data_IF_920176573842
#
_entry.id   IF_920176573842
#
_cell.length_a   1.000
_cell.length_b   1.000
_cell.length_c   1.000
_cell.angle_alpha   90.00
_cell.angle_beta   90.00
_cell.angle_gamma   90.00
#
_symmetry.space_group_name_H-M   'P 1'
#
loop_
_entity.id
_entity.type
_entity.pdbx_description
1 polymer ?
#
# COMPACT_ATOMS: atom_id res chain seq x y z
N UNK A 1 26.76 4.61 5.55
CA UNK A 1 26.56 3.72 3.81
C UNK A 1 25.90 4.70 2.64
N UNK A 2 26.12 4.86 1.76
CA UNK A 2 25.79 5.65 0.75
C UNK A 2 24.22 5.25 0.35
N UNK A 3 23.73 4.25 0.46
CA UNK A 3 22.01 3.91 0.07
C UNK A 3 21.60 3.56 1.32
N UNK A 4 20.14 3.73 1.60
CA UNK A 4 18.97 2.52 2.69
C UNK A 4 19.57 0.95 2.65
N UNK A 5 19.40 0.68 1.10
CA UNK A 5 19.34 -0.55 0.53
C UNK A 5 20.95 -1.27 1.84
N UNK A 6 21.73 -0.31 1.45
CA UNK A 6 23.03 -0.96 1.85
C UNK A 6 23.05 -1.10 3.13
N UNK A 7 22.49 0.10 3.72
CA UNK A 7 22.24 -0.35 5.59
C UNK A 7 21.48 -1.61 5.73
N UNK A 8 20.41 -1.92 5.01
CA UNK A 8 19.66 -3.09 5.44
C UNK A 8 19.95 -4.27 5.21
N UNK A 9 20.87 -4.11 3.95
CA UNK A 9 21.98 -5.69 3.85
C UNK A 9 22.96 -5.90 5.03
N UNK A 10 23.07 -4.80 5.62
CA UNK A 10 24.56 -5.06 6.46
C UNK A 10 23.40 -5.39 8.03
N UNK A 11 21.85 -5.03 8.13
CA UNK A 11 22.01 -4.78 9.55
C UNK A 11 21.45 -6.53 9.55
N UNK A 12 21.34 -6.68 11.22
CA UNK A 12 21.02 -8.41 11.82
C UNK A 12 19.81 -7.78 12.55
N UNK A 13 19.03 -8.81 13.14
CA UNK A 13 18.01 -9.09 14.30
C UNK A 13 18.53 -8.19 15.28
N UNK A 14 17.39 -7.28 15.82
CA UNK A 14 17.69 -6.58 16.84
C UNK A 14 18.16 -5.19 16.33
N UNK A 15 18.80 -4.90 15.21
CA UNK A 15 19.34 -3.82 14.62
C UNK A 15 18.78 -2.77 13.67
N UNK A 16 19.14 -1.37 13.81
CA UNK A 16 18.65 -0.33 13.84
C UNK A 16 19.39 -0.10 12.60
N UNK A 17 18.87 0.42 11.34
CA UNK A 17 19.20 1.33 10.46
C UNK A 17 19.51 2.94 10.30
N UNK A 18 19.93 3.94 10.32
CA UNK A 18 19.64 4.98 11.05
C UNK A 18 20.08 5.96 9.40
N UNK A 19 18.84 6.54 9.14
CA UNK A 19 18.86 7.62 7.54
C UNK A 19 18.88 8.92 7.83
N UNK A 20 20.14 9.58 7.19
CA UNK A 20 19.99 11.14 7.86
C UNK A 20 19.03 11.84 6.71
N UNK A 21 18.82 13.27 7.11
CA UNK A 21 18.19 14.04 5.91
C UNK A 21 19.05 13.68 4.57
N UNK A 22 17.90 13.71 3.87
CA UNK A 22 18.23 13.81 2.01
C UNK A 22 16.85 13.65 1.08
N UNK A 23 17.11 13.75 -0.11
CA UNK A 23 16.27 13.25 -0.62
C UNK A 23 16.65 11.53 -1.26
N UNK A 24 16.07 10.61 -0.95
CA UNK A 24 16.47 8.93 -1.71
C UNK A 24 14.91 8.94 -2.38
N UNK A 25 15.73 8.62 -3.71
CA UNK A 25 15.35 8.30 -5.23
C UNK A 25 15.29 7.00 -5.91
N UNK A 26 14.39 6.62 -6.11
CA UNK A 26 14.29 5.22 -7.03
C UNK A 26 15.38 5.35 -8.05
N UNK A 27 16.16 4.24 -8.70
CA UNK A 27 16.93 4.33 -9.90
C UNK A 27 16.18 4.96 -11.10
N UNK A 28 16.70 5.46 -11.78
CA UNK A 28 15.95 5.93 -13.52
C UNK A 28 14.49 7.38 -12.42
N UNK A 29 14.45 7.60 -11.34
CA UNK A 29 13.40 8.58 -11.08
C UNK A 29 13.61 9.69 -12.00
N UNK A 30 12.34 10.56 -12.47
CA UNK A 30 12.04 11.32 -13.40
C UNK A 30 12.53 11.03 -14.56
N UNK A 31 12.50 9.98 -14.80
CA UNK A 31 12.83 9.04 -16.24
C UNK A 31 11.60 8.64 -16.58
N UNK A 32 10.63 8.70 -16.21
CA UNK A 32 9.00 7.77 -16.39
C UNK A 32 8.37 8.96 -17.74
N UNK A 33 8.37 7.91 -18.60
CA UNK A 33 7.17 8.59 -19.64
C UNK A 33 6.07 7.93 -19.60
N UNK A 34 4.72 8.37 -18.90
CA UNK A 34 3.48 7.56 -18.88
C UNK A 34 2.66 7.88 -20.58
N UNK A 35 3.12 8.02 -21.52
CA UNK A 35 2.87 8.30 -22.89
C UNK A 35 3.01 7.08 -23.77
N UNK A 36 3.93 5.76 -23.03
CA UNK A 36 4.74 4.78 -24.02
C UNK A 36 3.76 3.43 -23.52
N UNK A 37 2.98 3.79 -22.54
CA UNK A 37 2.61 2.55 -22.05
C UNK A 37 2.95 1.06 -21.84
N UNK A 38 4.71 1.50 -22.02
CA UNK A 38 5.41 0.68 -21.47
C UNK A 38 5.96 0.26 -19.91
N UNK A 39 6.43 -0.74 -19.49
CA UNK A 39 6.58 -1.11 -18.40
C UNK A 39 7.51 0.06 -17.82
N UNK A 40 6.79 0.86 -16.79
CA UNK A 40 7.30 2.09 -16.15
C UNK A 40 7.86 1.49 -14.75
N UNK A 41 9.19 1.78 -14.80
CA UNK A 41 9.53 1.83 -13.64
C UNK A 41 9.24 0.80 -12.42
N UNK A 42 9.48 -0.54 -12.33
CA UNK A 42 8.71 -1.24 -11.41
C UNK A 42 9.71 -1.41 -10.18
N UNK A 43 10.55 -0.25 -9.90
CA UNK A 43 11.41 -0.12 -8.94
C UNK A 43 11.01 0.39 -7.47
N UNK A 44 11.72 -0.04 -6.57
CA UNK A 44 11.00 0.39 -4.91
C UNK A 44 12.59 1.50 -4.99
N UNK A 45 12.55 2.45 -3.94
CA UNK A 45 13.46 3.39 -3.59
C UNK A 45 14.26 2.57 -1.92
N UNK A 46 13.22 1.48 -1.57
CA UNK A 46 14.18 0.80 -0.28
C UNK A 46 13.16 -0.37 -0.19
N UNK A 47 13.94 -1.36 -0.23
CA UNK A 47 13.86 -3.00 0.24
C UNK A 47 14.04 -3.79 0.95
N UNK A 48 13.32 -3.66 2.17
CA UNK A 48 13.61 -4.11 3.19
C UNK A 48 13.74 -6.30 2.97
N UNK A 49 14.38 -6.63 2.69
CA UNK A 49 14.62 -7.91 2.25
C UNK A 49 15.40 -8.99 3.45
N UNK A 50 15.11 -8.37 4.60
CA UNK A 50 15.04 -9.54 5.77
C UNK A 50 14.42 -9.03 7.16
N UNK A 51 14.12 -9.87 7.85
CA UNK A 51 13.35 -10.41 8.88
C UNK A 51 14.25 -9.54 10.20
N UNK A 52 13.38 -9.56 11.48
CA UNK A 52 13.73 -9.81 12.76
C UNK A 52 13.30 -10.89 13.44
N UNK A 53 13.31 -11.09 14.73
CA UNK A 53 13.04 -11.88 15.46
C UNK A 53 12.29 -11.59 16.42
N UNK A 54 11.34 -12.09 17.20
CA UNK A 54 10.55 -11.96 18.27
C UNK A 54 11.79 -11.13 19.59
N UNK A 55 10.81 -10.08 19.68
CA UNK A 55 12.25 -9.25 20.67
C UNK A 55 13.11 -8.63 19.80
N UNK A 56 13.67 -8.62 19.00
CA UNK A 56 14.79 -8.29 18.11
C UNK A 56 14.27 -7.67 16.78
N UNK A 57 13.44 -6.84 16.68
CA UNK A 57 12.74 -6.16 15.70
C UNK A 57 14.11 -5.29 14.78
N UNK A 58 14.22 -5.30 13.36
CA UNK A 58 15.24 -4.41 12.12
C UNK A 58 14.20 -3.19 12.31
N UNK A 59 15.00 -2.30 12.77
CA UNK A 59 14.30 -1.04 13.08
C UNK A 59 15.26 -0.18 11.72
N UNK A 60 14.29 0.42 10.91
CA UNK A 60 14.31 1.59 9.88
C UNK A 60 13.96 2.86 10.13
N UNK A 61 14.48 3.61 10.06
CA UNK A 61 14.17 5.05 11.08
C UNK A 61 15.16 6.72 10.59
N UNK A 62 14.82 7.53 10.71
CA UNK A 62 15.07 8.62 10.47
C UNK A 62 16.18 8.67 11.78
N UNK A 63 17.39 9.74 11.85
CA UNK A 63 18.39 9.89 12.35
C UNK A 63 17.87 10.82 13.51
N UNK A 64 17.91 10.77 14.95
CA UNK A 64 17.25 11.99 15.60
C UNK A 64 16.91 13.21 15.16
N UNK A 65 16.42 14.23 15.29
CA UNK A 65 16.33 15.15 14.62
C UNK A 65 16.05 15.59 12.76
N UNK A 66 16.01 14.19 12.05
CA UNK A 66 16.49 14.64 10.87
C UNK A 66 14.60 13.88 10.35
N UNK A 67 14.60 14.39 8.89
CA UNK A 67 13.33 14.05 8.30
C UNK A 67 14.62 13.66 6.66
N UNK A 68 14.38 12.34 6.81
CA UNK A 68 14.83 11.92 5.36
C UNK A 68 13.79 11.79 4.43
N UNK A 69 13.05 11.83 3.29
CA UNK A 69 12.80 12.23 1.93
C UNK A 69 12.66 10.97 1.17
N UNK A 70 11.93 9.89 0.98
CA UNK A 70 12.19 9.22 0.02
C UNK A 70 11.12 9.56 -0.71
N UNK A 71 11.60 9.70 -2.30
CA UNK A 71 10.53 10.31 -3.13
C UNK A 71 10.56 9.11 -4.40
N UNK A 72 9.72 8.38 -4.90
CA UNK A 72 9.23 7.42 -5.74
C UNK A 72 8.98 7.82 -6.90
N UNK A 73 8.91 7.72 -8.59
CA UNK A 73 8.15 7.31 -9.41
C UNK A 73 7.67 5.81 -9.95
N UNK A 74 8.15 5.51 -9.37
CA UNK A 74 7.83 3.97 -9.83
C UNK A 74 6.67 2.80 -8.66
N UNK A 75 6.84 1.85 -8.68
CA UNK A 75 6.53 1.16 -7.65
C UNK A 75 6.12 1.17 -6.33
N UNK A 76 6.86 1.96 -5.49
CA UNK A 76 6.90 2.35 -4.27
C UNK A 76 7.82 3.16 -3.25
N UNK A 77 7.34 3.88 -2.27
CA UNK A 77 9.17 4.36 -2.23
C UNK A 77 9.40 3.16 -0.79
N UNK A 78 8.87 2.50 -0.05
CA UNK A 78 9.22 1.48 0.93
C UNK A 78 8.40 0.18 0.65
N UNK A 79 9.16 -0.96 0.34
CA UNK A 79 8.72 -2.32 0.28
C UNK A 79 9.25 -2.99 1.28
N UNK A 80 8.32 -3.62 2.42
CA UNK A 80 8.92 -4.98 2.88
C UNK A 80 8.77 -5.98 2.20
N UNK A 81 9.76 -6.94 1.97
CA UNK A 81 9.65 -8.22 0.84
C UNK A 81 8.85 -9.32 1.26
N UNK A 82 8.90 -9.72 0.23
CA UNK A 82 7.57 -11.00 0.83
C UNK A 82 8.44 -11.72 2.23
N UNK A 83 7.15 -11.93 2.78
CA UNK A 83 7.62 -13.05 4.01
C UNK A 83 8.72 -12.11 4.62
N UNK A 84 8.64 -10.87 5.34
CA UNK A 84 9.50 -10.36 5.71
C UNK A 84 8.78 -10.07 7.20
N UNK A 85 9.34 -10.40 8.64
CA UNK A 85 8.67 -9.91 9.55
C UNK A 85 9.99 -9.61 10.99
N UNK A 86 8.80 -8.81 12.04
CA UNK A 86 9.31 -8.04 13.04
C UNK A 86 10.81 -7.05 12.46
N UNK A 87 9.42 -5.99 11.79
CA UNK A 87 10.01 -4.91 11.05
C UNK A 87 9.46 -3.02 12.20
N UNK A 88 10.26 -2.48 12.03
CA UNK A 88 9.59 -0.91 12.32
C UNK A 88 10.25 -0.18 11.69
N UNK A 89 9.14 0.36 10.57
CA UNK A 89 9.78 1.69 9.57
C UNK A 89 9.51 3.17 10.45
N UNK A 90 9.84 3.83 11.30
CA UNK A 90 9.49 4.76 11.49
C UNK A 90 10.39 6.47 11.12
N UNK A 91 9.84 8.01 10.93
CA UNK A 91 10.27 9.17 10.76
C UNK A 91 10.76 9.11 9.53
N UNK A 92 10.09 9.05 8.83
CA UNK A 92 10.37 9.83 7.18
C UNK A 92 9.38 10.27 6.80
N UNK A 93 9.19 11.12 6.00
CA UNK A 93 8.62 11.54 4.52
C UNK A 93 8.83 10.81 3.02
N UNK A 94 7.13 10.36 2.82
CA UNK A 94 7.50 9.56 1.88
C UNK A 94 6.64 10.20 0.49
N UNK A 95 7.12 10.55 -0.56
CA UNK A 95 6.49 11.12 -1.24
C UNK A 95 6.27 10.26 -2.74
N UNK A 96 5.05 10.57 -3.45
CA UNK A 96 4.58 9.92 -4.96
C UNK A 96 4.76 10.87 -5.67
N UNK A 97 4.05 10.47 -7.17
CA UNK A 97 4.36 11.39 -8.00
C UNK A 97 2.55 11.92 -8.20
N UNK A 98 1.82 11.82 -7.27
CA UNK A 98 0.65 12.38 -7.79
C UNK A 98 0.19 13.03 -8.45
N UNK A 99 1.18 14.76 -8.20
CA UNK A 99 0.83 16.01 -8.38
C UNK A 99 1.35 15.69 -10.09
N UNK A 100 2.45 15.11 -10.86
CA UNK A 100 2.79 15.12 -11.87
C UNK A 100 1.97 14.14 -12.80
N UNK A 101 0.97 14.26 -12.26
CA UNK A 101 -0.22 13.47 -13.15
C UNK A 101 -1.35 14.23 -13.18
N UNK A 102 -2.18 13.87 -14.28
CA UNK A 102 -3.07 14.78 -14.65
C UNK A 102 -4.58 13.33 -14.85
N UNK A 103 -5.68 13.84 -15.31
CA UNK A 103 -7.10 12.94 -15.24
C UNK A 103 -6.71 12.68 -16.66
N UNK A 104 -6.38 12.90 -17.56
CA UNK A 104 -6.17 12.47 -18.93
C UNK A 104 -5.00 11.63 -18.66
N UNK A 105 -4.24 11.47 -18.23
CA UNK A 105 -3.34 10.43 -18.37
C UNK A 105 -3.62 9.42 -17.56
N UNK A 106 -4.62 9.76 -16.14
CA UNK A 106 -4.47 8.43 -15.63
C UNK A 106 -5.73 7.78 -16.58
N UNK A 107 -6.47 8.54 -17.21
CA UNK A 107 -7.74 7.51 -17.77
C UNK A 107 -7.41 6.94 -18.96
N UNK A 108 -6.27 7.46 -19.79
CA UNK A 108 -5.80 6.87 -20.79
C UNK A 108 -4.81 5.09 -20.15
N UNK A 109 -4.55 5.76 -19.16
CA UNK A 109 -3.41 3.81 -18.31
C UNK A 109 -4.79 3.16 -17.83
N UNK A 110 -6.16 3.67 -17.57
CA UNK A 110 -7.40 3.06 -17.31
C UNK A 110 -7.71 2.02 -18.15
N UNK A 111 -7.95 2.96 -19.33
CA UNK A 111 -8.59 2.63 -21.17
C UNK A 111 -7.87 1.52 -21.28
N UNK A 112 -6.29 1.36 -21.54
CA UNK A 112 -5.20 0.51 -22.10
C UNK A 112 -5.15 -0.69 -20.64
N UNK A 113 -5.21 -0.74 -19.72
CA UNK A 113 -5.54 -1.79 -19.01
C UNK A 113 -6.76 -2.54 -19.01
N UNK A 114 -7.91 -1.95 -19.43
CA UNK A 114 -8.98 -2.80 -19.66
C UNK A 114 -8.59 -3.36 -21.24
N UNK A 115 -8.02 -2.44 -22.23
CA UNK A 115 -7.54 -3.53 -23.14
C UNK A 115 -6.82 -4.51 -22.96
N UNK A 116 -5.44 -4.39 -22.39
CA UNK A 116 -4.77 -5.75 -22.03
C UNK A 116 -5.57 -6.55 -20.98
N UNK A 117 -6.54 -6.27 -20.13
CA UNK A 117 -7.23 -7.18 -19.54
C UNK A 117 -8.25 -8.01 -20.57
N UNK A 118 -8.66 -7.42 -21.11
CA UNK A 118 -9.46 -8.32 -22.89
C UNK A 118 -9.38 -9.05 -23.10
N UNK A 119 -7.55 -8.77 -23.34
CA UNK A 119 -6.96 -9.74 -24.22
C UNK A 119 -6.09 -11.09 -23.60
N UNK A 120 -7.12 -12.08 -23.64
CA UNK A 120 -7.26 -13.50 -22.69
C UNK A 120 -5.38 -14.24 -23.38
N UNK A 121 -5.09 -13.58 -24.83
CA UNK A 121 -3.60 -14.05 -24.88
C UNK A 121 -2.81 -13.18 -24.60
N UNK A 122 -2.74 -11.97 -23.84
CA UNK A 122 -1.71 -11.08 -23.50
C UNK A 122 -1.20 -11.87 -22.40
N UNK A 123 -0.21 -12.57 -21.62
CA UNK A 123 0.66 -12.84 -20.60
C UNK A 123 1.29 -11.57 -20.33
N UNK A 124 1.34 -10.47 -20.77
CA UNK A 124 2.37 -9.34 -20.31
C UNK A 124 1.39 -8.62 -18.77
N UNK A 125 2.24 -9.20 -18.33
CA UNK A 125 1.61 -8.36 -16.42
C UNK A 125 1.56 -7.05 -16.90
N UNK A 126 0.58 -6.41 -17.00
CA UNK A 126 0.00 -5.03 -16.99
C UNK A 126 1.16 -4.37 -15.71
N UNK A 127 1.63 -3.50 -15.70
CA UNK A 127 2.61 -3.20 -14.60
C UNK A 127 2.81 -2.05 -14.17
N UNK A 128 1.89 -0.65 -14.52
CA UNK A 128 1.87 0.70 -14.86
C UNK A 128 2.25 1.01 -13.05
N UNK A 129 3.39 0.92 -12.81
CA UNK A 129 3.21 1.59 -11.14
C UNK A 129 3.64 3.04 -11.11
N UNK A 130 3.62 3.46 -12.20
CA UNK A 130 3.53 5.23 -12.00
C UNK A 130 2.20 5.37 -11.73
N UNK A 131 0.94 4.90 -12.39
CA UNK A 131 -0.11 4.76 -11.84
C UNK A 131 -0.96 4.62 -10.66
N UNK A 132 0.19 3.70 -9.87
CA UNK A 132 -0.37 2.76 -9.08
C UNK A 132 0.61 2.30 -7.41
N UNK A 133 1.36 3.58 -7.92
CA UNK A 133 2.96 3.29 -7.18
C UNK A 133 2.43 3.02 -5.42
N UNK A 134 3.05 2.66 -3.77
CA UNK A 134 2.27 2.51 -3.15
C UNK A 134 3.64 3.61 -1.89
N UNK A 135 3.04 3.72 -1.16
CA UNK A 135 4.24 4.66 -0.31
C UNK A 135 4.95 3.78 0.73
N UNK A 136 4.50 3.36 1.55
CA UNK A 136 5.04 1.74 2.82
C UNK A 136 4.25 0.68 2.61
N UNK A 137 4.31 -0.21 2.22
CA UNK A 137 4.29 -1.50 1.45
C UNK A 137 4.43 -3.11 1.94
N UNK A 138 3.75 -3.77 2.57
CA UNK A 138 4.06 -5.37 2.18
C UNK A 138 3.87 -6.25 0.73
N UNK A 139 5.07 -6.58 0.45
CA UNK A 139 5.35 -6.95 -0.80
C UNK A 139 4.46 -8.01 -0.87
N UNK A 140 4.61 -9.14 -2.26
CA UNK A 140 3.38 -10.17 -2.12
C UNK A 140 3.78 -11.27 -0.98
N UNK A 141 2.90 -11.49 -0.49
CA UNK A 141 2.85 -12.70 0.92
C UNK A 141 2.99 -12.83 2.05
N UNK A 142 2.93 -13.19 2.59
CA UNK A 142 2.74 -13.20 4.44
C UNK A 142 3.34 -12.18 5.10
N UNK A 143 2.64 -11.55 6.03
CA UNK A 143 4.07 -10.43 6.99
C UNK A 143 3.00 -10.57 8.36
N UNK A 144 4.37 -10.35 9.26
CA UNK A 144 3.16 -10.46 10.52
C UNK A 144 4.38 -9.61 11.52
N UNK A 145 3.88 -9.15 12.60
CA UNK A 145 4.62 -8.22 14.06
C UNK A 145 5.79 -7.09 12.62
N UNK A 146 4.86 -6.21 12.39
CA UNK A 146 5.17 -5.13 11.64
C UNK A 146 4.46 -3.87 12.35
N UNK A 147 5.49 -2.85 12.29
CA UNK A 147 5.27 -1.28 13.51
C UNK A 147 5.61 -0.67 11.91
N UNK A 148 4.65 0.46 11.35
CA UNK A 148 5.03 1.51 10.69
C UNK A 148 4.22 2.46 11.36
N UNK A 149 5.05 3.94 11.79
CA UNK A 149 4.84 5.11 12.72
C UNK A 149 5.59 5.75 12.41
N UNK A 150 5.23 7.35 12.63
CA UNK A 150 5.38 8.36 12.69
C UNK A 150 5.95 9.05 11.48
N UNK A 151 5.62 8.61 10.01
CA UNK A 151 5.76 8.89 9.20
C UNK A 151 4.78 10.19 8.28
N UNK A 152 5.06 10.40 7.33
CA UNK A 152 4.45 11.55 6.91
C UNK A 152 4.25 10.49 5.05
N UNK A 153 3.39 10.30 4.56
CA UNK A 153 3.32 9.52 3.83
C UNK A 153 1.92 10.55 2.34
N UNK A 154 2.47 10.65 1.50
CA UNK A 154 1.64 11.69 0.62
C UNK A 154 1.93 11.57 -0.87
N UNK A 155 0.79 12.51 -1.34
CA UNK A 155 0.95 12.10 -3.02
C UNK A 155 1.53 11.01 -3.86
N UNK A 156 0.64 9.89 -3.07
CA UNK A 156 0.87 8.70 -3.71
C UNK A 156 0.01 7.92 -4.84
N UNK A 157 -0.18 7.59 -6.07
CA UNK A 157 -1.16 7.17 -7.13
C UNK A 157 -2.23 5.80 -6.33
N UNK A 158 -1.27 5.04 -5.68
CA UNK A 158 -1.95 3.99 -4.96
C UNK A 158 -2.13 4.06 -3.34
N UNK A 159 -1.67 3.10 -2.86
CA UNK A 159 -2.17 3.43 -1.30
C UNK A 159 -1.08 3.95 -0.94
N UNK A 160 -1.14 4.91 0.40
CA UNK A 160 0.06 5.08 1.17
C UNK A 160 0.35 4.40 2.45
N UNK A 161 -0.33 3.31 2.46
CA UNK A 161 0.57 2.57 3.48
C UNK A 161 -0.67 0.87 3.10
N UNK A 162 -0.03 0.43 3.16
CA UNK A 162 -0.85 -1.33 2.51
C UNK A 162 -0.10 -2.32 2.75
N UNK A 163 -1.24 -3.60 3.91
CA UNK A 163 -0.69 -4.82 3.63
C UNK A 163 -1.47 -5.98 3.18
N UNK A 164 -1.19 -6.76 2.89
CA UNK A 164 -2.09 -7.87 2.68
C UNK A 164 -1.61 -9.07 3.15
N UNK A 165 -2.68 -10.02 3.48
CA UNK A 165 -2.21 -11.76 4.22
C UNK A 165 -1.14 -10.95 5.31
N UNK A 166 -1.75 -10.69 6.20
CA UNK A 166 -1.08 -10.04 7.12
C UNK A 166 -1.61 -10.02 8.68
N UNK A 167 -0.74 -10.34 9.46
CA UNK A 167 -0.86 -10.40 11.51
C UNK A 167 -0.36 -9.65 12.17
N UNK A 168 -0.20 -9.26 13.03
CA UNK A 168 0.43 -8.38 13.75
C UNK A 168 0.78 -7.15 13.24
N UNK A 169 -0.25 -6.50 13.13
CA UNK A 169 0.24 -5.17 12.32
C UNK A 169 -0.23 -4.14 13.13
N UNK A 170 0.92 -2.92 13.71
CA UNK A 170 0.56 -1.79 13.84
C UNK A 170 0.70 -0.60 13.05
N UNK A 171 -0.05 0.29 12.92
CA UNK A 171 -0.14 1.57 12.10
C UNK A 171 -0.55 2.37 12.77
N UNK A 172 0.38 3.31 13.20
CA UNK A 172 0.00 4.37 14.23
C UNK A 172 1.17 5.44 14.15
N UNK A 173 0.42 7.16 14.58
CA UNK A 173 0.76 8.23 14.36
C UNK A 173 1.42 8.73 12.91
N UNK A 174 1.26 8.37 11.91
CA UNK A 174 1.23 8.58 10.87
C UNK A 174 0.44 9.70 10.19
N UNK A 175 0.83 10.75 9.28
CA UNK A 175 -0.09 11.28 8.37
C UNK A 175 -0.01 11.14 6.85
N UNK A 176 -1.55 10.86 6.97
CA UNK A 176 -1.51 10.58 5.20
C UNK A 176 -2.46 10.95 4.62
N UNK A 177 -1.61 11.78 3.36
CA UNK A 177 -2.59 12.90 2.49
C UNK A 177 -2.50 12.78 1.05
N UNK A 178 -3.39 13.05 0.44
CA UNK A 178 -3.63 13.66 -1.30
C UNK A 178 -3.05 11.73 -1.54
N UNK A 179 -3.49 10.67 -1.00
CA UNK A 179 -2.97 9.56 -1.65
C UNK A 179 -4.38 9.25 -3.02
N UNK A 180 -3.93 7.82 -3.09
CA UNK A 180 -4.81 7.05 -3.95
C UNK A 180 -5.53 8.04 -5.40
N UNK A 181 -5.04 9.07 -6.01
CA UNK A 181 -4.99 9.34 -6.77
C UNK A 181 -5.74 9.24 -8.26
N UNK A 182 -4.72 8.70 -8.74
CA UNK A 182 -4.78 7.95 -9.77
C UNK A 182 -4.98 6.65 -10.36
N UNK A 183 -5.38 5.69 -9.68
CA UNK A 183 -5.18 4.28 -9.56
C UNK A 183 -6.44 3.53 -10.45
N UNK A 184 -6.85 3.27 -11.12
CA UNK A 184 -8.07 2.32 -11.27
C UNK A 184 -8.31 1.64 -10.98
N UNK A 185 -7.40 0.73 -10.02
CA UNK A 185 -7.29 -0.43 -8.86
C UNK A 185 -8.40 0.19 -7.71
N UNK A 186 -9.52 -0.87 -7.25
CA UNK A 186 -9.66 -0.40 -6.12
C UNK A 186 -8.83 -0.04 -4.94
N UNK A 187 -8.13 0.77 -4.32
CA UNK A 187 -7.16 1.07 -3.35
C UNK A 187 -8.00 2.21 -2.41
N UNK A 188 -7.37 2.27 -1.36
CA UNK A 188 -7.85 3.28 -0.36
C UNK A 188 -5.99 3.66 0.49
N UNK A 189 -6.42 4.73 1.21
CA UNK A 189 -4.98 5.12 1.54
C UNK A 189 -4.59 4.42 2.59
N UNK A 190 -4.79 4.29 3.61
CA UNK A 190 -4.43 2.77 4.61
C UNK A 190 -5.11 1.71 4.23
N UNK A 191 -4.60 0.58 4.03
CA UNK A 191 -5.54 -0.69 3.56
C UNK A 191 -4.44 -1.81 4.25
N UNK A 192 -5.35 -2.94 5.51
CA UNK A 192 -5.22 -4.05 5.87
C UNK A 192 -5.86 -5.29 4.88
N UNK A 193 -5.60 -5.77 3.91
CA UNK A 193 -6.21 -6.69 3.22
C UNK A 193 -5.96 -8.14 3.04
N UNK A 194 -7.17 -8.55 3.18
CA UNK A 194 -6.81 -10.66 3.25
C UNK A 194 -6.29 -11.00 4.71
N UNK A 195 -6.68 -9.96 6.06
CA UNK A 195 -5.65 -10.71 6.95
C UNK A 195 -5.64 -12.04 7.63
N UNK A 196 -4.74 -12.99 8.18
CA UNK A 196 -4.64 -14.40 8.04
C UNK A 196 -3.75 -14.11 9.34
N UNK A 197 -3.45 -15.77 9.89
CA UNK A 197 -3.01 -16.19 11.20
C UNK A 197 -1.50 -16.66 11.06
N UNK A 198 -0.75 -15.67 9.94
CA UNK A 198 0.15 -15.93 9.58
C UNK A 198 1.42 -15.88 10.28
N UNK A 199 1.22 -15.85 11.80
CA UNK A 199 1.85 -15.71 12.79
C UNK A 199 1.72 -17.46 13.49
N UNK A 200 0.98 -17.84 12.91
CA UNK A 200 0.89 -18.99 13.61
C UNK A 200 -0.11 -18.64 14.88
N UNK A 201 -0.37 -17.72 15.65
CA UNK A 201 -1.53 -17.76 16.13
C UNK A 201 -2.51 -17.15 15.85
N UNK A 202 -3.87 -17.94 16.05
CA UNK A 202 -5.49 -17.76 15.36
C UNK A 202 -5.68 -17.15 16.80
N UNK A 203 -5.72 -17.07 17.55
CA UNK A 203 -6.38 -16.27 19.32
C UNK A 203 -7.06 -14.99 18.61
N UNK A 204 -8.20 -14.46 19.05
CA UNK A 204 -9.14 -13.54 19.43
C UNK A 204 -8.48 -11.80 20.04
N UNK A 205 -7.42 -12.35 20.66
CA UNK A 205 -6.29 -11.11 21.17
C UNK A 205 -6.31 -9.84 19.61
N UNK A 206 -6.30 -8.46 20.19
CA UNK A 206 -5.82 -7.31 19.56
C UNK A 206 -4.60 -8.02 18.75
N UNK A 207 -4.58 -7.59 17.27
CA UNK A 207 -3.55 -7.92 16.67
C UNK A 207 -3.30 -6.74 15.64
N UNK A 208 -4.47 -6.27 15.04
CA UNK A 208 -4.63 -5.57 14.22
C UNK A 208 -5.15 -4.17 14.87
N UNK A 209 -3.63 -3.22 14.67
CA UNK A 209 -3.76 -2.00 15.56
C UNK A 209 -3.61 -0.72 14.18
N UNK A 210 -4.72 0.17 14.12
CA UNK A 210 -4.86 1.66 13.85
C UNK A 210 -4.69 2.64 14.54
N UNK A 211 -4.02 3.13 14.92
CA UNK A 211 -4.44 3.93 16.21
C UNK A 211 -3.60 5.64 16.01
N UNK A 212 -4.63 6.69 16.35
CA UNK A 212 -3.47 7.85 15.94
C UNK A 212 -3.52 8.79 15.10
N UNK A 213 -3.29 8.22 13.67
CA UNK A 213 -3.25 8.41 12.23
C UNK A 213 -3.88 9.84 12.01
N UNK A 214 -3.60 10.75 11.10
CA UNK A 214 -4.24 11.96 10.71
C UNK A 214 -4.40 11.67 8.97
N UNK A 215 -5.64 11.16 8.61
CA UNK A 215 -5.78 10.87 7.51
C UNK A 215 -6.89 11.86 6.32
N UNK A 216 -6.32 12.29 5.10
CA UNK A 216 -7.12 13.39 4.66
C UNK A 216 -7.07 13.27 3.32
N UNK A 217 -7.55 14.04 2.51
CA UNK A 217 -7.81 14.35 1.58
C UNK A 217 -7.58 13.26 0.48
N UNK A 218 -7.75 11.66 0.94
CA UNK A 218 -7.36 10.89 -0.19
C UNK A 218 -8.58 10.58 -0.81
N UNK A 219 -8.49 10.59 -2.06
CA UNK A 219 -9.62 10.11 -3.30
C UNK A 219 -9.49 9.25 -4.18
N UNK A 220 -9.91 8.20 -4.41
CA UNK A 220 -9.93 7.87 -6.20
C UNK A 220 -10.78 8.73 -6.97
N UNK A 221 -9.88 9.10 -8.26
CA UNK A 221 -10.77 10.05 -9.29
C UNK A 221 -10.71 9.18 -10.37
N UNK A 222 -10.22 8.03 -10.59
CA UNK A 222 -10.10 6.97 -11.95
C UNK A 222 -11.18 5.46 -11.53
N UNK A 223 -12.33 5.94 -12.46
CA UNK A 223 -13.09 4.93 -12.75
C UNK A 223 -12.48 3.73 -12.46
N UNK A 224 -12.89 2.28 -11.89
CA UNK A 224 -12.60 0.83 -11.59
C UNK A 224 -12.54 0.45 -13.07
N UNK A 225 -11.06 -0.33 -13.04
CA UNK A 225 -10.87 -0.65 -14.58
C UNK A 225 -11.54 -1.60 -15.12
N UNK A 226 -12.16 -2.74 -14.25
CA UNK A 226 -12.70 -3.81 -14.40
C UNK A 226 -14.49 -3.53 -14.79
N UNK A 227 -14.23 -4.11 -16.18
CA UNK A 227 -15.40 -4.18 -16.65
C UNK A 227 -16.49 -4.91 -17.28
N UNK A 228 -15.96 -6.14 -16.70
CA UNK A 228 -16.78 -7.55 -16.77
C UNK A 228 -15.69 -8.34 -15.61
N UNK A 229 -16.18 -8.73 -14.26
CA UNK A 229 -15.73 -9.98 -13.74
C UNK A 229 -16.50 -11.46 -14.50
N UNK A 230 -15.69 -12.16 -15.29
CA UNK A 230 -16.04 -13.54 -14.92
C UNK A 230 -16.98 -13.93 -13.41
N UNK A 231 -17.86 -14.21 -13.42
CA UNK A 231 -18.25 -14.89 -12.32
C UNK A 231 -18.31 -16.21 -12.29
N UNK A 232 -16.63 -15.89 -11.86
CA UNK A 232 -16.18 -17.61 -11.33
C UNK A 232 -16.58 -17.71 -9.39
N UNK A 233 -17.55 -16.83 -9.02
CA UNK A 233 -18.10 -17.44 -7.74
C UNK A 233 -18.83 -17.98 -7.58
N UNK A 234 -19.92 -18.31 -8.93
CA UNK A 234 -21.50 -18.86 -8.13
C UNK A 234 -22.14 -18.04 -7.96
N UNK A 235 -21.46 -16.56 -8.07
CA UNK A 235 -22.77 -15.92 -7.79
C UNK A 235 -23.28 -14.69 -8.80
N UNK A 236 -24.73 -15.49 -9.15
CA UNK A 236 -25.84 -14.87 -10.03
C UNK A 236 -26.32 -13.34 -9.61
N UNK A 237 -25.12 -12.13 -9.86
CA UNK A 237 -25.60 -11.26 -9.62
C UNK A 237 -25.88 -10.69 -11.21
N UNK A 238 -26.64 -10.04 -11.58
CA UNK A 238 -27.09 -9.94 -13.17
C UNK A 238 -26.29 -8.69 -13.50
N UNK A 239 -25.78 -8.01 -12.42
CA UNK A 239 -25.23 -6.58 -12.23
C UNK A 239 -23.64 -7.17 -12.59
N UNK A 240 -22.75 -8.18 -12.52
CA UNK A 240 -21.69 -8.45 -13.27
C UNK A 240 -21.82 -8.95 -14.18
N UNK A 241 -21.27 -8.45 -15.41
CA UNK A 241 -21.03 -8.71 -16.52
C UNK A 241 -21.95 -7.77 -17.32
N UNK A 242 -22.81 -7.30 -17.24
CA UNK A 242 -22.94 -6.32 -18.11
C UNK A 242 -23.19 -4.41 -18.10
N UNK A 243 -22.58 -4.27 -16.52
CA UNK A 243 -22.11 -2.51 -15.85
C UNK A 243 -20.93 -1.92 -16.39
N UNK A 244 -20.94 -1.43 -17.64
CA UNK A 244 -19.74 -0.30 -17.49
C UNK A 244 -19.66 -0.09 -16.30
N UNK A 245 -18.58 -0.22 -15.76
CA UNK A 245 -18.42 0.04 -14.45
C UNK A 245 -17.60 1.54 -14.60
N UNK A 246 -18.62 2.74 -14.85
CA UNK A 246 -18.10 3.78 -14.61
C UNK A 246 -18.37 4.41 -13.39
N UNK A 247 -17.90 3.80 -12.15
CA UNK A 247 -18.08 3.95 -11.26
C UNK A 247 -16.40 4.13 -10.34
N UNK A 248 -16.38 5.19 -9.71
CA UNK A 248 -15.08 5.34 -8.62
C UNK A 248 -15.67 4.73 -7.66
N UNK A 249 -14.28 3.24 -7.37
CA UNK A 249 -14.32 2.32 -6.05
C UNK A 249 -13.34 2.86 -5.12
N UNK A 250 -13.79 2.51 -3.66
CA UNK A 250 -12.85 2.76 -2.61
C UNK A 250 -12.35 4.05 -2.39
N UNK A 251 -11.28 4.74 -2.08
CA UNK A 251 -10.89 6.11 -1.70
C UNK A 251 -11.15 6.19 -0.44
N UNK A 252 -11.32 4.93 0.77
CA UNK A 252 -11.69 5.74 2.11
C UNK A 252 -9.99 5.38 2.35
N UNK A 253 -10.28 6.38 3.86
CA UNK A 253 -8.83 6.84 4.96
C UNK A 253 -8.28 5.36 5.35
N UNK A 254 -9.26 5.15 6.09
CA UNK A 254 -8.48 3.48 6.21
C UNK A 254 -9.51 2.16 5.86
N UNK A 255 -9.30 1.43 5.37
CA UNK A 255 -9.88 0.00 4.73
C UNK A 255 -9.48 -0.76 5.18
N UNK A 256 -10.29 -1.85 5.64
CA UNK A 256 -9.93 -3.36 6.05
C UNK A 256 -11.02 -4.16 5.26
N UNK A 257 -10.71 -4.99 4.28
CA UNK A 257 -11.40 -5.86 3.03
C UNK A 257 -11.07 -6.89 3.19
N UNK A 258 -11.58 -8.18 3.13
CA UNK A 258 -11.26 -9.55 2.69
C UNK A 258 -10.30 -9.94 3.65
N UNK A 259 -10.65 -10.16 4.82
CA UNK A 259 -10.12 -10.66 5.75
C UNK A 259 -10.43 -12.57 6.13
N UNK A 260 -9.53 -13.28 6.15
CA UNK A 260 -9.41 -14.56 6.09
C UNK A 260 -11.15 -15.34 7.24
N UNK A 261 -12.04 -15.99 6.67
CA UNK A 261 -12.77 -16.02 7.03
C UNK A 261 -12.84 -16.57 8.75
N UNK A 262 -11.58 -17.08 8.93
CA UNK A 262 -11.29 -18.26 9.85
C UNK A 262 -10.17 -16.90 10.81
N UNK A 263 -9.90 -15.86 10.33
CA UNK A 263 -9.27 -15.17 10.84
C UNK A 263 -9.72 -14.69 12.58
N UNK A 264 -9.23 -15.10 13.48
CA UNK A 264 -9.70 -14.40 14.86
C UNK A 264 -9.26 -13.18 15.50
N UNK A 265 -8.60 -12.81 14.87
CA UNK A 265 -7.60 -11.93 15.46
C UNK A 265 -8.35 -10.72 15.95
N UNK A 266 -8.19 -9.50 16.42
CA UNK A 266 -9.45 -8.50 17.11
C UNK A 266 -8.39 -7.17 15.89
N UNK A 267 -9.68 -6.23 15.31
CA UNK A 267 -8.88 -5.04 14.48
C UNK A 267 -9.22 -4.13 16.28
N UNK A 268 -8.28 -3.17 16.21
CA UNK A 268 -8.49 -2.13 17.16
C UNK A 268 -8.37 -0.54 16.48
N UNK A 269 -9.14 0.05 16.34
CA UNK A 269 -8.62 1.61 15.72
C UNK A 269 -9.29 2.65 16.84
N UNK A 270 -8.29 3.33 17.41
CA UNK A 270 -8.63 4.42 18.16
C UNK A 270 -7.78 5.40 18.08
N UNK A 271 -8.42 6.69 18.46
CA UNK A 271 -8.33 8.12 17.90
C UNK A 271 -7.18 8.44 16.50
N UNK A 272 -7.81 8.04 15.84
CA UNK A 272 -7.60 8.21 14.39
C UNK A 272 -8.36 9.44 13.68
N UNK A 273 -7.82 10.59 12.91
CA UNK A 273 -8.63 11.57 12.81
C UNK A 273 -8.48 11.40 11.31
N UNK A 274 -10.17 11.01 10.14
CA UNK A 274 -10.17 10.82 8.65
C UNK A 274 -10.82 12.54 8.79
N UNK A 275 -10.51 12.42 7.66
CA UNK A 275 -11.13 14.04 7.11
C UNK A 275 -10.80 14.21 5.38
N UNK A 276 -12.33 14.79 4.77
CA UNK A 276 -11.86 14.68 3.67
C UNK A 276 -11.48 13.69 2.66
N UNK A 277 -11.84 12.46 3.16
CA UNK A 277 -11.56 11.02 2.52
C UNK A 277 -13.01 10.66 1.38
N UNK A 278 -12.31 9.83 0.06
CA UNK A 278 -13.03 9.99 -1.06
C UNK A 278 -14.75 9.21 -0.75
N UNK A 279 -14.19 8.02 -0.03
CA UNK A 279 -15.69 7.00 -0.07
C UNK A 279 -16.36 6.98 1.59
N UNK A 280 -15.62 6.97 2.32
CA UNK A 280 -15.41 6.47 3.75
C UNK A 280 -14.40 7.04 4.66
N UNK A 281 -14.51 7.76 5.73
CA UNK A 281 -13.34 7.53 6.93
C UNK A 281 -12.60 6.51 7.08
N UNK A 282 -13.56 5.51 7.92
CA UNK A 282 -13.04 4.26 8.01
C UNK A 282 -13.90 3.59 7.32
N UNK A 283 -13.35 2.10 6.84
CA UNK A 283 -14.65 1.32 6.36
C UNK A 283 -14.30 -0.41 6.44
N UNK A 284 -14.82 -1.13 6.52
CA UNK A 284 -14.71 -2.45 6.94
C UNK A 284 -15.86 -3.42 5.94
N UNK A 285 -15.29 -4.09 4.95
CA UNK A 285 -15.90 -4.42 3.56
C UNK A 285 -15.11 -6.38 3.63
N UNK A 286 -16.24 -6.80 3.33
CA UNK A 286 -16.07 -8.31 3.30
C UNK A 286 -15.00 -9.03 4.36
N UNK A 287 -14.90 -8.54 5.29
CA UNK A 287 -14.32 -9.18 6.28
C UNK A 287 -15.66 -10.01 7.02
N UNK A 288 -14.95 -11.18 6.65
CA UNK A 288 -15.64 -12.61 7.01
C UNK A 288 -15.89 -12.90 8.61
N UNK A 289 -15.95 -11.98 9.47
CA UNK A 289 -16.04 -12.03 11.00
C UNK A 289 -17.16 -12.26 10.95
N UNK A 290 -17.06 -13.52 11.02
CA UNK A 290 -18.10 -14.67 12.19
C UNK A 290 -19.21 -13.30 13.06
N UNK A 291 -20.63 -13.40 13.07
CA UNK A 291 -21.19 -13.11 13.68
C UNK A 291 -20.92 -13.45 15.47
#
# INVERSE_FOLDING_TARGET
>A
FKTINKGISMVAAGGTVYVMDGIYQNENYGNVDPSTNTNMNNQHVVTINKSGSEGAYITLRNYPGHLPKIQFDGRGGIVISNNMNYIIVEGFEVEGPAQDINYEMAEADRDYKIEVAEDEDDSTNYNHSYFSGKGIWGGYGAHHNIIIRNNIVHDTCGSAIRFNDSDYILIENNIVYNSNWWTSSASSAIVLAESVAVSGDNTDDIKMIIRGNIVYNNWNRIRFYVTQLPDNSGNNNPNYGTANFQSIWDGQGIYVTRSDPEYAGTFLFENNLCLNNGKNGINFDHSHSAS
#
